data_IF_218815249258
#
_entry.id   IF_218815249258
#
_cell.length_a   1.000
_cell.length_b   1.000
_cell.length_c   1.000
_cell.angle_alpha   90.00
_cell.angle_beta   90.00
_cell.angle_gamma   90.00
#
_symmetry.space_group_name_H-M   'P 1'
#
loop_
_entity.id
_entity.type
_entity.pdbx_description
1 polymer ?
#
# COMPACT_ATOMS: atom_id res chain seq x y z
N UNK A 1 15.70 -8.47 -20.43
CA UNK A 1 15.52 -9.70 -19.73
C UNK A 1 14.20 -9.96 -19.27
N UNK A 2 13.70 -11.41 -19.37
CA UNK A 2 12.40 -11.58 -19.22
C UNK A 2 12.78 -11.31 -17.03
N UNK A 3 11.75 -10.85 -17.02
CA UNK A 3 11.36 -10.89 -15.97
C UNK A 3 10.47 -12.33 -15.03
N UNK A 4 11.03 -12.88 -14.56
CA UNK A 4 10.89 -13.89 -13.82
C UNK A 4 10.13 -13.47 -12.87
N UNK A 5 9.04 -13.04 -12.58
CA UNK A 5 8.51 -12.98 -11.05
C UNK A 5 8.62 -14.08 -10.25
N UNK A 6 9.08 -13.93 -8.58
CA UNK A 6 8.85 -14.94 -8.09
C UNK A 6 7.24 -15.74 -7.95
N UNK A 7 6.80 -16.96 -7.77
CA UNK A 7 5.50 -17.24 -7.48
C UNK A 7 5.27 -16.33 -6.29
N UNK A 8 5.85 -15.90 -5.22
CA UNK A 8 5.28 -15.41 -3.88
C UNK A 8 5.08 -13.71 -4.38
N UNK A 9 5.89 -13.02 -5.64
CA UNK A 9 5.51 -11.62 -5.99
C UNK A 9 3.74 -12.03 -6.98
N UNK A 10 3.75 -13.20 -7.59
CA UNK A 10 2.62 -13.46 -7.77
C UNK A 10 1.09 -13.53 -7.04
N UNK A 11 1.56 -13.99 -6.05
CA UNK A 11 0.23 -14.75 -5.16
C UNK A 11 0.17 -12.77 -4.63
N UNK A 12 1.57 -12.30 -3.93
CA UNK A 12 1.21 -11.33 -3.18
C UNK A 12 0.27 -9.76 -4.16
N UNK A 13 0.65 -10.38 -5.30
CA UNK A 13 -0.43 -9.56 -6.77
C UNK A 13 -1.61 -9.40 -6.43
N UNK A 14 -1.69 -10.80 -6.90
CA UNK A 14 -3.36 -11.50 -6.31
C UNK A 14 -4.09 -11.33 -5.30
N UNK A 15 -3.54 -10.90 -3.62
CA UNK A 15 -3.83 -10.40 -2.52
C UNK A 15 -4.16 -9.24 -2.83
N UNK A 16 -3.23 -8.13 -3.54
CA UNK A 16 -3.52 -6.90 -3.29
C UNK A 16 -4.41 -6.48 -4.34
N UNK A 17 -4.87 -7.10 -5.56
CA UNK A 17 -6.29 -6.81 -5.99
C UNK A 17 -7.23 -7.80 -5.33
N UNK A 18 -7.36 -8.52 -4.68
CA UNK A 18 -8.37 -9.03 -4.04
C UNK A 18 -8.06 -7.79 -3.04
N UNK A 19 -7.89 -7.48 -2.62
CA UNK A 19 -7.38 -6.61 -1.15
C UNK A 19 -9.00 -5.61 -0.64
N UNK A 20 -9.76 -5.64 -0.44
CA UNK A 20 -11.16 -4.30 0.04
C UNK A 20 -10.54 -3.81 1.01
N UNK A 21 -9.53 -3.64 1.81
CA UNK A 21 -9.07 -2.58 3.00
C UNK A 21 -7.94 -1.90 2.32
N UNK A 22 -7.89 -0.73 2.63
CA UNK A 22 -6.10 0.18 2.61
C UNK A 22 -5.36 -0.84 3.10
N UNK A 23 -4.85 -0.99 4.72
CA UNK A 23 -4.68 -1.53 5.36
C UNK A 23 -4.12 -2.64 4.84
N UNK A 24 -5.40 -3.48 3.92
CA UNK A 24 -4.29 -4.74 3.08
C UNK A 24 -3.87 -4.81 2.08
N UNK A 25 -4.15 -3.56 1.14
CA UNK A 25 -3.95 -3.26 0.07
C UNK A 25 -2.26 -3.12 0.19
N UNK A 26 -2.34 -1.80 1.30
CA UNK A 26 -0.08 -1.50 1.75
C UNK A 26 0.31 -2.29 2.29
N UNK A 27 -0.23 -3.50 2.99
CA UNK A 27 0.71 -4.68 3.36
C UNK A 27 0.95 -5.42 2.19
N UNK A 28 0.07 -5.95 1.51
CA UNK A 28 0.28 -6.62 0.54
C UNK A 28 0.98 -6.45 -0.73
N UNK A 29 0.96 -4.87 -0.92
CA UNK A 29 1.72 -3.86 -1.73
C UNK A 29 3.11 -3.88 -1.42
N UNK A 30 3.63 -3.64 -0.12
CA UNK A 30 4.76 -3.86 0.51
C UNK A 30 5.45 -5.21 0.12
N UNK A 31 4.37 -6.48 0.53
CA UNK A 31 5.46 -8.22 0.41
C UNK A 31 5.55 -8.12 -1.08
N UNK A 32 4.68 -7.65 -1.85
CA UNK A 32 4.64 -8.01 -3.58
C UNK A 32 6.21 -6.83 -3.87
N UNK A 33 6.22 -5.81 -3.28
CA UNK A 33 7.81 -5.15 -3.26
C UNK A 33 8.90 -5.73 -2.97
N UNK A 34 8.92 -5.99 -1.97
CA UNK A 34 9.92 -6.92 -1.45
C UNK A 34 10.41 -8.37 -2.29
N UNK A 35 8.97 -8.84 -2.73
CA UNK A 35 9.29 -10.25 -3.43
C UNK A 35 9.79 -10.16 -4.80
N UNK A 36 9.87 -9.02 -5.59
CA UNK A 36 10.52 -8.38 -6.54
C UNK A 36 12.00 -8.59 -6.61
N UNK A 37 12.69 -8.90 -7.45
CA UNK A 37 14.59 -9.13 -7.46
C UNK A 37 14.36 -7.52 -7.85
N UNK A 38 15.71 -7.06 -7.17
CA UNK A 38 15.84 -5.90 -7.37
C UNK A 38 17.06 -5.62 -8.51
N UNK A 39 16.68 -5.80 -9.74
CA UNK A 39 17.40 -5.40 -11.26
C UNK A 39 16.74 -4.57 -12.04
N UNK A 40 17.87 -3.93 -13.43
CA UNK A 40 17.58 -3.28 -14.25
C UNK A 40 16.07 -3.50 -14.65
N UNK A 41 15.70 -4.73 -15.05
CA UNK A 41 14.40 -5.27 -15.74
C UNK A 41 12.94 -4.87 -14.61
N UNK A 42 13.50 -4.52 -13.82
CA UNK A 42 12.35 -3.98 -12.30
C UNK A 42 12.12 -2.85 -11.61
N UNK A 43 13.14 -2.01 -12.10
CA UNK A 43 13.36 -1.03 -11.48
C UNK A 43 12.03 0.11 -11.93
N UNK A 44 11.27 0.23 -13.15
CA UNK A 44 10.35 1.06 -13.48
C UNK A 44 9.15 0.63 -12.87
N UNK A 45 9.16 -0.94 -12.42
CA UNK A 45 8.04 -1.63 -11.36
C UNK A 45 7.98 -1.00 -10.16
N UNK A 46 9.58 -1.36 -9.51
CA UNK A 46 8.99 -0.79 -8.17
C UNK A 46 9.29 0.32 -7.95
N UNK A 47 9.80 1.45 -8.47
CA UNK A 47 9.26 2.99 -8.46
C UNK A 47 7.77 3.32 -8.89
N UNK A 48 7.18 2.26 -9.57
CA UNK A 48 5.71 2.37 -9.88
C UNK A 48 5.01 1.98 -8.40
N UNK A 49 5.37 0.71 -8.00
CA UNK A 49 5.19 -0.04 -6.97
C UNK A 49 5.31 1.19 -5.49
N UNK A 50 6.49 1.72 -5.20
CA UNK A 50 6.78 2.16 -3.93
C UNK A 50 5.39 3.64 -3.93
N UNK A 51 5.61 4.38 -5.26
CA UNK A 51 5.07 5.62 -5.39
C UNK A 51 3.48 5.03 -5.08
N UNK A 52 2.61 4.18 -5.70
CA UNK A 52 1.77 3.85 -4.90
C UNK A 52 1.48 3.54 -3.58
N UNK A 53 2.17 2.64 -2.90
CA UNK A 53 2.27 2.77 -1.56
C UNK A 53 2.08 4.21 -0.59
N UNK A 54 3.27 4.72 -0.92
CA UNK A 54 3.24 6.52 -0.30
C UNK A 54 2.14 6.76 -0.32
N UNK A 55 1.13 6.90 -1.97
CA UNK A 55 -0.23 7.21 -2.21
C UNK A 55 -1.39 6.54 -1.17
N UNK A 56 -1.36 5.05 -1.09
CA UNK A 56 -1.95 4.74 0.02
C UNK A 56 -2.17 4.91 1.15
N UNK A 57 -1.02 5.04 1.69
CA UNK A 57 -0.53 5.40 3.27
C UNK A 57 -0.91 6.79 3.98
N UNK A 58 -0.69 7.79 2.74
CA UNK A 58 -0.75 9.07 3.11
C UNK A 58 -2.68 8.78 3.25
N UNK A 59 -3.70 8.08 2.12
CA UNK A 59 -5.20 8.65 2.35
C UNK A 59 -5.41 7.54 3.40
N UNK A 60 -4.48 6.84 3.68
CA UNK A 60 -4.61 6.09 5.23
C UNK A 60 -4.66 6.82 6.33
N UNK A 61 -3.33 7.65 6.23
CA UNK A 61 -3.28 8.91 7.51
C UNK A 61 -4.49 9.93 8.14
N UNK A 62 -4.36 10.23 6.35
CA UNK A 62 -5.67 11.08 6.12
C UNK A 62 -7.33 10.83 6.61
N UNK A 63 -7.38 9.65 6.42
CA UNK A 63 -8.69 8.96 6.77
C UNK A 63 -9.07 9.37 8.14
N UNK A 64 -7.78 8.79 9.09
CA UNK A 64 -7.30 8.21 10.37
C UNK A 64 -7.39 9.79 10.97
N UNK A 65 -7.14 10.53 10.58
CA UNK A 65 -7.00 12.32 11.05
C UNK A 65 -8.06 12.92 10.69
N UNK A 66 -9.14 12.49 10.16
CA UNK A 66 -10.57 13.16 9.77
C UNK A 66 -11.57 12.42 11.23
N UNK A 67 -10.88 11.51 11.07
CA UNK A 67 -12.03 10.73 12.05
C UNK A 67 -11.61 10.91 13.84
N UNK A 68 -10.23 11.28 13.75
CA UNK A 68 -9.96 11.59 15.21
C UNK A 68 -10.10 13.46 15.44
N UNK A 69 -10.30 14.21 14.00
CA UNK A 69 -10.97 15.59 14.44
C UNK A 69 -12.61 15.92 14.46
N UNK A 70 -13.24 14.63 13.88
CA UNK A 70 -14.59 14.68 13.86
C UNK A 70 -14.96 13.68 15.58
N UNK A 71 -14.07 13.52 16.61
CA UNK A 71 -15.03 13.13 18.17
C UNK A 71 -14.43 14.24 19.16
N UNK A 72 -13.13 15.37 18.39
CA UNK A 72 -12.91 15.86 19.38
C UNK A 72 -13.95 17.71 19.29
N UNK A 73 -14.92 17.77 18.32
CA UNK A 73 -15.91 18.52 18.50
C UNK A 73 -17.12 18.84 19.13
N UNK A 74 -17.29 17.89 20.51
CA UNK A 74 -18.52 17.58 20.87
C UNK A 74 -18.20 17.84 22.67
N UNK A 75 -17.63 18.23 23.30
CA UNK A 75 -17.70 18.55 24.39
C UNK A 75 -17.40 19.79 25.17
N UNK A 76 -18.00 20.41 24.83
CA UNK A 76 -18.35 22.13 25.54
C UNK A 76 -18.99 21.92 27.27
N UNK A 77 -17.87 21.71 28.35
CA UNK A 77 -18.57 22.17 29.26
C UNK A 77 -18.85 23.92 29.62
N UNK A 78 -19.63 24.19 30.02
CA UNK A 78 -19.97 25.73 30.45
C UNK A 78 -18.96 25.91 31.05
#
# INVERSE_FOLDING_TARGET
>A
MPVNLSPEAIAARQRYMQAGSLEEQIKTLREYISAIPKHKGTENLLYNLKKRLSKLQFEQDKKLEQVKKGRGAGVTPF
#
